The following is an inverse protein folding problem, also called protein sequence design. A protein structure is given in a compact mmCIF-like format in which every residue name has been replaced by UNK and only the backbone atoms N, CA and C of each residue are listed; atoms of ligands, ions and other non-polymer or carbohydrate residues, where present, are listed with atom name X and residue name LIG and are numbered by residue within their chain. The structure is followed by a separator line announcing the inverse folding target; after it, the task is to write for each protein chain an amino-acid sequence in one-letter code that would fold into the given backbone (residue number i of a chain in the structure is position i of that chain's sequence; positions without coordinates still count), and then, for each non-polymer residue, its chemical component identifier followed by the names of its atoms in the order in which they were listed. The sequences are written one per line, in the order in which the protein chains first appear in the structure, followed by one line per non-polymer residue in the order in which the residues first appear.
data_IF_113544683815
#
_entry.id   IF_113544683815
#
_cell.length_a   1.000
_cell.length_b   1.000
_cell.length_c   1.000
_cell.angle_alpha   90.00
_cell.angle_beta   90.00
_cell.angle_gamma   90.00
#
_symmetry.space_group_name_H-M   'P 1'
#
loop_
_entity.id
_entity.type
_entity.pdbx_description
1 polymer ?
#
# COMPACT_ATOMS: atom_id res chain seq x y z
N UNK A 1 25.01 -22.47 23.01
CA UNK A 1 23.95 -22.96 22.44
C UNK A 1 22.53 -21.66 23.24
N UNK A 2 22.48 -20.58 22.67
CA UNK A 2 21.62 -19.49 23.27
C UNK A 2 20.69 -18.55 21.75
N UNK A 3 20.03 -19.05 21.26
CA UNK A 3 19.65 -18.20 20.26
C UNK A 3 18.59 -17.34 21.06
N UNK A 4 18.91 -16.00 20.38
CA UNK A 4 18.89 -14.51 20.94
C UNK A 4 16.73 -14.66 20.49
N UNK A 5 16.18 -13.99 21.67
CA UNK A 5 15.11 -13.67 21.69
C UNK A 5 14.82 -12.27 21.21
N UNK A 6 15.46 -11.12 20.41
CA UNK A 6 14.96 -9.67 20.24
C UNK A 6 15.42 -9.16 18.96
N UNK A 7 14.84 -9.90 18.08
CA UNK A 7 14.97 -9.09 16.71
C UNK A 7 13.44 -9.41 16.22
N UNK A 8 12.70 -10.16 16.49
CA UNK A 8 11.47 -10.37 16.00
C UNK A 8 10.12 -9.31 16.42
N UNK A 9 10.05 -8.48 17.10
CA UNK A 9 9.31 -8.13 18.13
C UNK A 9 9.10 -6.36 17.26
N UNK A 10 10.49 -6.00 16.84
CA UNK A 10 10.81 -5.20 16.34
C UNK A 10 10.78 -4.83 14.71
N UNK A 11 10.84 -5.80 14.30
CA UNK A 11 10.14 -6.11 12.45
C UNK A 11 8.78 -5.99 12.53
N UNK A 12 8.02 -6.46 13.67
CA UNK A 12 6.53 -6.32 13.47
C UNK A 12 6.14 -4.84 14.05
N UNK A 13 6.60 -4.50 14.69
CA UNK A 13 6.61 -2.36 15.49
C UNK A 13 6.97 -1.86 13.58
N UNK A 14 7.85 -2.16 13.28
CA UNK A 14 8.13 -1.50 11.64
C UNK A 14 7.11 -1.31 10.93
N UNK A 15 6.48 -2.78 10.56
CA UNK A 15 5.54 -3.02 10.16
C UNK A 15 4.04 -2.34 10.13
N UNK A 16 3.54 -2.60 11.84
CA UNK A 16 2.65 -2.00 12.25
C UNK A 16 3.01 -0.04 11.93
N UNK A 17 4.39 0.46 11.88
CA UNK A 17 4.55 2.07 11.64
C UNK A 17 3.84 2.26 10.11
N UNK A 18 4.31 1.58 9.68
CA UNK A 18 3.99 1.61 8.03
C UNK A 18 2.74 1.53 7.78
N UNK A 19 1.88 0.91 8.54
CA UNK A 19 0.32 0.57 7.95
C UNK A 19 -0.11 2.07 8.84
N UNK A 20 0.13 2.26 10.09
CA UNK A 20 -0.36 3.73 10.80
C UNK A 20 -0.32 4.68 10.05
N UNK A 21 1.15 4.72 9.36
CA UNK A 21 1.53 6.11 8.27
C UNK A 21 0.77 6.13 7.20
N UNK A 22 0.06 5.11 6.45
CA UNK A 22 -0.28 4.95 5.60
C UNK A 22 -1.63 4.89 6.05
N UNK A 23 -2.41 4.85 7.67
CA UNK A 23 -3.87 5.07 7.53
C UNK A 23 -3.68 6.72 7.68
N UNK A 24 -2.61 7.09 8.26
CA UNK A 24 -2.66 8.53 8.69
C UNK A 24 -2.78 9.80 7.28
N UNK A 25 -2.61 8.44 6.03
CA UNK A 25 -2.15 9.58 4.72
C UNK A 25 -0.97 10.32 4.88
N UNK A 26 -0.18 9.89 5.42
CA UNK A 26 1.21 10.70 5.25
C UNK A 26 2.36 10.54 4.73
N UNK A 27 2.50 10.22 3.02
CA UNK A 27 3.06 10.45 1.94
C UNK A 27 4.51 9.92 2.37
N UNK A 28 4.95 11.30 3.15
CA UNK A 28 6.32 11.43 3.52
C UNK A 28 7.34 10.18 4.82
N UNK A 29 6.28 10.32 5.59
CA UNK A 29 6.60 9.26 6.67
C UNK A 29 6.37 7.87 6.48
N UNK A 30 5.40 7.03 5.24
CA UNK A 30 5.44 6.29 4.67
C UNK A 30 6.43 6.07 3.64
N UNK A 31 7.75 6.78 3.10
CA UNK A 31 8.66 6.79 2.46
C UNK A 31 9.47 6.69 3.23
N UNK A 32 9.94 7.18 4.60
CA UNK A 32 10.95 7.40 5.68
C UNK A 32 10.78 6.20 6.20
N UNK A 33 9.73 5.18 6.60
CA UNK A 33 9.42 3.97 7.34
C UNK A 33 9.96 2.91 6.33
N UNK A 34 8.98 2.80 4.83
CA UNK A 34 10.18 1.74 4.02
C UNK A 34 11.26 1.76 3.74
N UNK A 35 11.68 3.38 3.58
CA UNK A 35 13.52 3.02 3.34
C UNK A 35 13.99 2.30 4.81
N UNK A 36 13.24 2.97 6.06
CA UNK A 36 14.32 2.05 6.94
C UNK A 36 13.87 0.35 7.45
N UNK A 37 12.39 0.15 6.69
CA UNK A 37 12.43 -0.94 6.36
C UNK A 37 12.98 -2.66 6.12
N UNK A 38 13.68 -1.69 4.64
CA UNK A 38 14.28 -2.20 3.58
C UNK A 38 15.54 -2.44 3.97
N UNK A 39 15.81 -2.15 5.26
CA UNK A 39 17.46 -2.17 5.47
C UNK A 39 17.36 -3.71 6.10
N UNK A 40 15.97 -4.16 6.38
CA UNK A 40 15.87 -5.42 7.46
C UNK A 40 14.98 -6.62 7.10
N UNK A 41 14.15 -6.34 5.94
CA UNK A 41 13.31 -7.29 5.29
C UNK A 41 13.69 -7.23 4.02
N UNK A 42 13.14 -8.08 3.07
CA UNK A 42 12.48 -8.19 1.47
C UNK A 42 11.51 -7.23 1.43
N UNK A 43 11.36 -6.78 -0.03
CA UNK A 43 10.34 -5.53 -0.09
C UNK A 43 9.17 -6.20 -0.47
N UNK A 44 9.27 -7.55 -0.38
CA UNK A 44 7.88 -8.12 -0.80
C UNK A 44 7.19 -8.19 0.23
N UNK A 45 7.45 -8.64 1.89
CA UNK A 45 7.00 -8.72 2.77
C UNK A 45 6.69 -7.23 3.22
N UNK A 46 7.06 -6.27 2.66
CA UNK A 46 6.97 -4.80 3.22
C UNK A 46 5.70 -4.64 2.93
N UNK A 47 6.11 -4.88 1.37
CA UNK A 47 4.44 -4.75 0.68
C UNK A 47 3.49 -5.33 0.92
N UNK A 48 3.17 -6.40 1.06
CA UNK A 48 2.28 -7.84 1.97
C UNK A 48 1.64 -7.40 3.13
N UNK A 49 3.14 -7.22 4.03
CA UNK A 49 2.19 -7.11 5.62
C UNK A 49 2.35 -5.82 6.31
N UNK A 50 2.91 -5.11 5.54
CA UNK A 50 3.27 -3.58 6.03
C UNK A 50 1.96 -2.33 5.39
N UNK A 51 2.20 -2.04 3.58
CA UNK A 51 1.83 -1.26 2.78
C UNK A 51 0.06 -2.18 3.17
N UNK A 52 0.07 -3.20 2.16
CA UNK A 52 -1.22 -4.27 2.09
C UNK A 52 -2.43 -3.81 3.21
N UNK A 53 -1.54 -4.01 4.76
CA UNK A 53 -2.24 -4.50 5.84
C UNK A 53 -2.95 -2.75 6.07
N UNK A 54 -1.92 -1.91 5.67
CA UNK A 54 -2.08 -0.55 6.23
C UNK A 54 -3.62 -0.12 5.57
N UNK A 55 -3.58 -0.35 4.50
CA UNK A 55 -4.25 -0.27 3.05
C UNK A 55 -6.01 -0.80 3.39
N UNK A 56 -5.78 -2.21 3.87
CA UNK A 56 -6.94 -2.70 3.99
C UNK A 56 -7.40 -2.35 5.22
N UNK A 57 -7.05 -1.76 6.69
CA UNK A 57 -7.76 -0.93 7.58
C UNK A 57 -7.98 0.35 6.83
N UNK A 58 -7.39 1.07 6.17
CA UNK A 58 -8.61 2.56 5.25
C UNK A 58 -9.44 1.20 4.44
N UNK A 59 -9.59 0.44 3.95
CA UNK A 59 -10.82 0.08 3.84
C UNK A 59 -11.85 -0.27 4.46
N UNK A 60 -11.39 -0.61 5.56
CA UNK A 60 -12.68 -0.72 6.72
C UNK A 60 -12.88 0.24 7.45
N UNK A 61 -12.12 1.09 7.41
CA UNK A 61 -12.46 2.90 8.08
C UNK A 61 -13.58 3.22 7.15
N UNK A 62 -13.11 3.09 5.36
CA UNK A 62 -14.29 3.61 4.80
C UNK A 62 -15.86 3.21 4.92
N UNK A 63 -15.44 1.83 4.57
CA UNK A 63 -16.28 1.24 4.67
C UNK A 63 -17.44 1.45 5.91
N UNK A 64 -16.78 1.87 7.12
CA UNK A 64 -17.67 2.38 8.47
C UNK A 64 -17.99 3.67 8.29
N UNK A 65 -17.67 4.25 7.55
CA UNK A 65 -17.65 5.87 7.65
C UNK A 65 -16.99 6.49 8.04
N UNK A 66 -15.96 6.29 8.63
CA UNK A 66 -14.72 6.64 9.66
C UNK A 66 -13.95 7.91 8.61
N UNK A 67 -13.32 7.49 7.13
CA UNK A 67 -12.80 7.92 6.44
C UNK A 67 -13.43 8.32 4.87
N UNK A 68 -13.65 9.39 4.72
CA UNK A 68 -14.06 9.74 3.42
C UNK A 68 -13.21 9.64 2.24
N UNK A 69 -13.91 9.55 0.80
CA UNK A 69 -12.98 9.21 -0.65
C UNK A 69 -11.87 9.92 -0.41
N UNK A 70 -11.39 10.90 -0.39
CA UNK A 70 -10.46 12.25 -0.40
C UNK A 70 -9.19 11.27 0.74
N UNK A 71 -9.34 10.96 1.90
CA UNK A 71 -8.38 10.37 2.19
C UNK A 71 -7.93 8.53 1.69
N UNK A 72 -8.94 7.83 1.18
CA UNK A 72 -8.64 6.74 0.93
C UNK A 72 -7.58 6.99 -0.74
N UNK A 73 -8.08 8.32 -1.13
CA UNK A 73 -6.96 8.33 -2.41
C UNK A 73 -5.71 8.97 -2.31
N UNK A 74 -5.91 9.73 -1.00
CA UNK A 74 -4.18 10.13 -0.49
C UNK A 74 -3.60 8.80 -0.01
N UNK A 75 -4.15 8.11 0.89
CA UNK A 75 -3.73 6.50 1.07
C UNK A 75 -3.09 6.10 0.01
N UNK A 76 -4.11 5.28 -1.18
CA UNK A 76 -3.52 4.86 -2.30
C UNK A 76 -2.22 5.42 -2.96
N UNK A 77 -2.15 6.92 -3.01
CA UNK A 77 -0.95 7.96 -3.99
C UNK A 77 0.05 7.47 -2.47
N UNK A 78 0.19 7.60 -1.41
CA UNK A 78 1.29 7.41 -0.45
C UNK A 78 1.24 5.88 -0.57
N UNK A 79 0.86 5.01 -0.81
CA UNK A 79 1.23 2.99 -0.93
C UNK A 79 1.66 3.04 -2.30
N UNK A 80 1.11 4.22 -3.75
CA UNK A 80 1.82 3.87 -4.26
C UNK A 80 3.16 4.10 -4.58
N UNK A 81 3.37 5.72 -4.02
CA UNK A 81 5.16 5.84 -4.00
C UNK A 81 5.51 5.11 -2.87
N UNK A 82 5.20 4.79 -1.77
CA UNK A 82 6.00 2.86 -1.43
C UNK A 82 6.51 2.34 -2.29
N UNK A 83 5.61 1.98 -2.77
CA UNK A 83 5.52 0.63 -3.79
C UNK A 83 6.87 0.71 -4.85
N UNK A 84 6.97 2.37 -5.36
CA UNK A 84 7.45 2.24 -6.63
C UNK A 84 9.25 2.41 -5.71
N UNK A 85 9.37 3.16 -4.34
CA UNK A 85 10.52 2.94 -3.99
C UNK A 85 11.40 1.77 -3.47
N UNK A 86 10.63 0.41 -3.20
CA UNK A 86 10.97 -0.74 -3.34
C UNK A 86 10.86 -1.61 -4.72
N UNK A 87 10.36 -1.14 -5.60
CA UNK A 87 10.65 -1.45 -7.04
C UNK A 87 12.12 -0.98 -7.35
N UNK A 88 12.03 0.53 -7.42
CA UNK A 88 13.66 0.76 -7.33
C UNK A 88 14.73 0.54 -7.42
N UNK A 89 14.88 -0.86 -6.04
CA UNK A 89 15.62 -1.42 -5.64
C UNK A 89 15.71 -3.29 -5.40
N UNK A 90 14.61 -3.37 -5.64
CA UNK A 90 14.43 -4.85 -6.75
C UNK A 90 14.98 -5.08 -7.73
N UNK A 91 15.99 -6.16 -8.12
CA UNK A 91 16.55 -6.66 -8.73
C UNK A 91 15.89 -7.51 -10.07
N UNK A 92 15.50 -6.74 -11.42
CA UNK A 92 14.87 -7.04 -12.73
C UNK A 92 14.52 -8.08 -12.68
N UNK A 93 13.49 -8.41 -12.22
CA UNK A 93 12.77 -10.47 -12.58
C UNK A 93 11.97 -11.01 -11.02
N UNK A 94 12.02 -10.24 -9.59
CA UNK A 94 11.47 -11.36 -8.90
C UNK A 94 9.63 -10.29 -8.82
N UNK A 95 8.73 -10.02 -9.91
CA UNK A 95 7.78 -9.59 -9.90
C UNK A 95 6.83 -11.09 -10.00
N UNK A 96 6.92 -12.48 -9.00
CA UNK A 96 6.52 -13.51 -9.35
C UNK A 96 4.61 -13.45 -9.24
N UNK A 97 4.19 -12.68 -9.08
CA UNK A 97 2.56 -12.59 -8.97
C UNK A 97 2.46 -10.91 -10.06
N UNK A 98 2.32 -11.39 -10.97
CA UNK A 98 1.54 -9.81 -12.14
C UNK A 98 0.04 -9.96 -11.66
N UNK A 99 -0.50 -8.64 -10.94
CA UNK A 99 -2.07 -8.61 -10.99
C UNK A 99 -2.97 -8.98 -12.48
N UNK A 100 -3.99 -9.18 -12.45
CA UNK A 100 -4.96 -9.50 -13.21
C UNK A 100 -5.03 -8.26 -14.20
N UNK A 101 -5.46 -7.89 -15.65
CA UNK A 101 -5.98 -6.72 -16.47
C UNK A 101 -7.22 -6.24 -16.12
N UNK A 102 -7.40 -5.67 -15.51
CA UNK A 102 -8.84 -4.78 -15.75
C UNK A 102 -9.32 -3.92 -16.80
N UNK A 103 -10.00 -3.83 -17.63
CA UNK A 103 -10.43 -2.98 -18.26
C UNK A 103 -11.68 -2.54 -17.72
N UNK A 104 -11.56 -1.04 -18.04
CA UNK A 104 -12.69 0.37 -17.40
C UNK A 104 -12.86 0.95 -17.88
N UNK A 105 -14.31 1.17 -18.52
CA UNK A 105 -14.48 2.77 -19.33
C UNK A 105 -16.08 3.17 -19.32
N UNK A 106 -16.57 3.91 -19.98
CA UNK A 106 -17.40 4.31 -20.28
C UNK A 106 -18.51 4.51 -21.98
N UNK A 107 -19.27 4.63 -21.84
CA UNK A 107 -20.24 4.83 -22.95
C UNK A 107 -19.57 6.15 -23.34
N UNK A 108 -19.22 6.17 -25.01
CA UNK A 108 -18.51 7.63 -25.42
C UNK A 108 -19.52 8.89 -25.25
N UNK A 109 -18.88 9.80 -24.84
CA UNK A 109 -19.65 11.24 -24.14
C UNK A 109 -20.20 11.04 -23.00
N UNK A 110 -20.00 9.97 -21.99
CA UNK A 110 -20.42 10.24 -20.96
C UNK A 110 -19.40 11.07 -20.12
N UNK A 111 -20.26 12.26 -19.40
CA UNK A 111 -19.01 13.30 -18.71
C UNK A 111 -18.71 13.10 -17.55
N UNK A 112 -19.99 11.91 -16.82
CA UNK A 112 -19.38 11.03 -15.49
C UNK A 112 -18.65 10.54 -15.25
N UNK A 113 -17.64 10.86 -15.42
CA UNK A 113 -16.00 10.02 -15.39
C UNK A 113 -15.49 9.94 -14.26
N UNK A 114 -15.79 10.36 -12.59
CA UNK A 114 -15.48 10.40 -11.32
C UNK A 114 -15.90 9.12 -11.15
N UNK A 115 -17.03 8.81 -11.30
CA UNK A 115 -16.80 7.09 -10.90
C UNK A 115 -16.32 5.98 -11.24
N UNK A 116 -15.54 6.08 -12.69
CA UNK A 116 -14.40 5.37 -13.10
C UNK A 116 -13.64 5.66 -12.70
N UNK A 117 -12.88 6.79 -12.44
CA UNK A 117 -11.60 7.17 -11.31
C UNK A 117 -11.78 6.62 -10.01
N UNK A 118 -12.68 6.45 -9.48
CA UNK A 118 -12.94 6.08 -7.96
C UNK A 118 -12.46 4.40 -8.23
N UNK A 119 -13.43 4.02 -9.11
CA UNK A 119 -13.18 2.17 -9.57
C UNK A 119 -11.92 2.14 -10.09
N UNK A 120 -10.92 2.56 -10.47
CA UNK A 120 -9.74 2.41 -10.92
C UNK A 120 -8.72 2.38 -9.41
N UNK A 121 -9.17 3.14 -8.88
CA UNK A 121 -7.77 3.43 -7.87
C UNK A 121 -8.19 2.93 -6.85
N UNK A 122 -9.87 2.19 -6.84
CA UNK A 122 -10.46 0.99 -5.04
C UNK A 122 -9.69 -0.40 -6.19
N UNK A 123 -9.77 -0.65 -7.49
CA UNK A 123 -9.28 -1.84 -7.90
C UNK A 123 -7.93 -2.21 -7.86
N UNK A 124 -6.85 -0.69 -8.14
CA UNK A 124 -5.73 -0.78 -7.60
C UNK A 124 -5.42 -1.05 -6.34
N UNK A 125 -5.91 -0.94 -5.49
CA UNK A 125 -5.42 -0.98 -3.99
C UNK A 125 -5.88 -2.29 -3.78
N UNK A 126 -7.17 -2.91 -3.87
CA UNK A 126 -7.10 -4.54 -4.07
C UNK A 126 -6.18 -5.53 -4.34
N UNK A 127 -5.38 -5.17 -5.44
CA UNK A 127 -4.13 -6.02 -5.89
C UNK A 127 -4.56 -6.94 -6.51
N UNK A 128 -5.41 -5.93 -7.63
CA UNK A 128 -5.41 -6.52 -8.74
C UNK A 128 -4.98 -5.69 -9.85
#
# INVERSE_FOLDING_TARGET
MKKGPNKMADIEGLLHEIADAVISCKQEKVLEEVEKAKAELPPEEIIEKGLSAGMNQVGILFERGKLFLPHVMMAADAMTAGVKLLEESMPTGTREKKPGVIVNGTVEGDVHEIGKSIVSTMAAICWF
#
